data_IF_839153192515
#
_entry.id   IF_839153192515
#
_cell.length_a   1.000
_cell.length_b   1.000
_cell.length_c   1.000
_cell.angle_alpha   90.00
_cell.angle_beta   90.00
_cell.angle_gamma   90.00
#
_symmetry.space_group_name_H-M   'P 1'
#
loop_
_entity.id
_entity.type
_entity.pdbx_description
1 polymer ?
#
# COMPACT_ATOMS: atom_id res chain seq x y z
N UNK A 1 28.95 32.34 -28.47
CA UNK A 1 29.84 31.39 -27.36
C UNK A 1 29.41 31.98 -26.14
N UNK A 2 28.54 30.72 -25.19
CA UNK A 2 27.99 31.46 -24.07
C UNK A 2 26.57 31.37 -23.78
N UNK A 3 25.75 30.26 -23.86
CA UNK A 3 24.50 30.08 -23.51
C UNK A 3 24.28 29.97 -21.72
N UNK A 4 23.76 30.37 -21.28
CA UNK A 4 23.35 30.19 -19.85
C UNK A 4 21.88 29.13 -19.94
N UNK A 5 22.66 28.19 -19.07
CA UNK A 5 21.73 27.21 -18.43
C UNK A 5 21.33 27.63 -17.36
N UNK A 6 20.18 28.45 -17.00
CA UNK A 6 19.44 29.05 -15.94
C UNK A 6 18.65 28.29 -15.44
N UNK A 7 19.04 27.68 -14.48
CA UNK A 7 18.79 26.43 -13.59
C UNK A 7 17.16 27.24 -13.10
N UNK A 8 16.47 26.71 -13.85
CA UNK A 8 14.63 27.06 -12.86
C UNK A 8 14.65 26.31 -11.46
N UNK A 9 15.24 26.30 -10.95
CA UNK A 9 14.74 26.21 -9.70
C UNK A 9 12.98 26.10 -9.39
N UNK A 10 12.79 25.17 -9.92
CA UNK A 10 11.19 25.09 -9.46
C UNK A 10 10.89 24.76 -8.07
N UNK A 11 10.05 25.08 -7.41
CA UNK A 11 9.88 25.44 -5.96
C UNK A 11 9.30 23.83 -5.31
N UNK A 12 9.35 23.01 -6.41
CA UNK A 12 9.55 21.40 -6.04
C UNK A 12 10.48 20.89 -4.88
N UNK A 13 9.55 19.89 -4.49
CA UNK A 13 10.69 19.21 -3.57
C UNK A 13 11.20 19.43 -2.19
N UNK A 14 10.95 19.88 -1.05
CA UNK A 14 11.44 20.12 0.09
C UNK A 14 11.31 19.27 1.06
N UNK A 15 9.89 18.54 0.87
CA UNK A 15 8.76 17.24 1.51
C UNK A 15 9.58 16.06 1.46
N UNK A 16 10.60 15.82 -0.03
CA UNK A 16 11.00 14.67 -0.30
C UNK A 16 12.19 14.93 -0.64
N UNK A 17 12.59 13.18 0.04
CA UNK A 17 13.86 13.30 0.41
C UNK A 17 14.22 11.79 -0.50
N UNK A 18 15.09 12.32 -1.56
CA UNK A 18 16.11 11.29 -2.07
C UNK A 18 16.49 10.09 -1.10
N UNK A 19 16.67 8.74 -0.99
CA UNK A 19 17.40 7.73 -0.79
C UNK A 19 18.01 7.24 -1.58
N UNK A 20 18.87 5.82 -0.88
CA UNK A 20 19.22 4.98 -2.18
C UNK A 20 18.84 4.76 -2.57
N UNK A 21 18.85 5.17 -4.57
CA UNK A 21 18.21 3.97 -5.81
C UNK A 21 18.13 3.02 -5.50
N UNK A 22 16.78 2.22 -6.12
CA UNK A 22 16.60 1.01 -6.17
C UNK A 22 17.86 0.12 -7.49
N UNK A 23 18.54 -0.93 -6.97
CA UNK A 23 19.65 -1.53 -8.07
C UNK A 23 19.24 -1.75 -9.60
N UNK A 24 17.88 -1.77 -9.68
CA UNK A 24 17.47 -1.88 -11.08
C UNK A 24 15.84 -0.57 -11.00
N UNK A 25 15.63 -0.13 -12.29
CA UNK A 25 14.64 0.20 -12.45
C UNK A 25 13.43 -0.90 -12.38
N UNK A 26 12.54 -0.39 -11.94
CA UNK A 26 11.03 -0.93 -11.40
C UNK A 26 9.68 -0.19 -11.85
N UNK A 27 9.01 -0.94 -11.93
CA UNK A 27 7.71 -0.72 -11.95
C UNK A 27 6.38 -1.55 -11.82
N UNK A 28 5.48 -1.36 -11.09
CA UNK A 28 4.20 -2.05 -11.14
C UNK A 28 5.19 -3.23 -10.23
N UNK A 29 6.12 -3.06 -8.90
CA UNK A 29 6.59 -3.41 -8.21
C UNK A 29 5.62 -3.34 -6.99
N UNK A 30 5.74 -4.72 -6.39
CA UNK A 30 4.92 -4.89 -4.94
C UNK A 30 6.13 -4.89 -3.62
N UNK A 31 5.72 -4.17 -2.93
CA UNK A 31 6.48 -3.72 -1.35
C UNK A 31 5.67 -4.22 -0.35
N UNK A 32 6.46 -4.85 0.34
CA UNK A 32 5.82 -5.01 1.63
C UNK A 32 7.13 -5.24 2.90
N UNK A 33 6.21 -4.26 3.89
CA UNK A 33 7.25 -4.11 5.28
C UNK A 33 7.67 -4.97 6.31
N UNK A 34 8.99 -5.71 6.36
CA UNK A 34 8.75 -6.66 7.78
C UNK A 34 10.07 -5.56 8.36
N UNK A 35 9.63 -5.44 9.68
CA UNK A 35 10.44 -4.34 10.52
C UNK A 35 11.04 -3.48 9.85
N UNK A 36 12.60 -3.33 9.82
CA UNK A 36 13.38 -2.31 9.12
C UNK A 36 13.20 -2.13 7.35
N UNK A 37 12.73 -3.52 7.09
CA UNK A 37 13.11 -3.55 5.48
C UNK A 37 11.67 -3.63 5.07
N UNK A 38 12.04 -3.41 4.14
CA UNK A 38 11.11 -2.89 2.90
C UNK A 38 11.42 -3.84 1.44
N UNK A 39 10.39 -4.95 1.62
CA UNK A 39 10.77 -6.38 0.51
C UNK A 39 9.89 -5.41 -0.68
N UNK A 40 11.11 -5.77 -1.93
CA UNK A 40 10.31 -5.37 -3.04
C UNK A 40 10.67 -6.55 -3.64
N UNK A 41 9.28 -6.89 -4.56
CA UNK A 41 9.43 -8.22 -5.04
C UNK A 41 8.87 -8.08 -6.45
N UNK A 42 9.88 -8.34 -7.11
CA UNK A 42 9.53 -7.74 -8.91
C UNK A 42 9.24 -7.12 -9.73
N UNK A 43 8.88 -6.91 -10.62
CA UNK A 43 8.12 -5.51 -11.75
C UNK A 43 7.68 -5.97 -12.45
N UNK A 44 7.17 -5.06 -13.66
CA UNK A 44 6.88 -5.39 -14.49
C UNK A 44 8.21 -6.31 -15.50
N UNK A 45 8.01 -7.65 -16.05
CA UNK A 45 9.33 -8.09 -16.61
C UNK A 45 10.70 -7.98 -15.74
N UNK A 46 10.66 -8.08 -14.25
CA UNK A 46 11.85 -7.53 -13.41
C UNK A 46 11.55 -8.59 -12.53
N UNK A 47 12.39 -9.51 -12.46
CA UNK A 47 12.19 -11.03 -11.54
C UNK A 47 12.83 -10.87 -10.04
N UNK A 48 13.84 -9.53 -10.36
CA UNK A 48 14.69 -9.69 -9.10
C UNK A 48 13.62 -9.44 -7.38
N UNK A 49 14.10 -9.75 -6.28
CA UNK A 49 13.50 -9.67 -4.93
C UNK A 49 14.74 -8.88 -4.86
N UNK A 50 14.59 -7.31 -3.90
CA UNK A 50 15.39 -6.91 -2.93
C UNK A 50 14.92 -6.35 -1.64
N UNK A 51 15.58 -6.73 -0.28
CA UNK A 51 15.32 -5.55 0.78
C UNK A 51 15.94 -4.33 0.98
N UNK A 52 15.66 -3.42 1.36
CA UNK A 52 15.87 -2.33 1.77
C UNK A 52 15.77 -1.96 2.70
N UNK A 53 16.99 -1.68 3.69
CA UNK A 53 17.05 -1.64 5.21
C UNK A 53 17.05 -0.20 5.28
N UNK A 54 15.59 0.66 5.58
CA UNK A 54 15.21 1.52 6.24
C UNK A 54 16.60 2.88 6.85
N UNK A 55 16.94 2.06 8.00
CA UNK A 55 17.95 2.57 8.74
C UNK A 55 19.38 3.01 8.31
N UNK A 56 19.59 1.43 7.00
CA UNK A 56 20.79 1.30 6.77
C UNK A 56 21.04 2.26 5.46
N UNK A 57 20.38 2.65 4.91
CA UNK A 57 20.00 3.20 3.65
C UNK A 57 20.66 2.36 2.55
N UNK A 58 20.39 0.73 2.53
CA UNK A 58 20.98 0.30 1.72
C UNK A 58 20.33 -0.76 1.08
N UNK A 59 20.61 -1.36 -0.13
CA UNK A 59 19.70 -2.59 -0.68
C UNK A 59 20.68 -4.56 -0.48
N UNK A 60 20.07 -4.86 -0.76
CA UNK A 60 20.38 -6.08 -0.50
C UNK A 60 19.57 -7.35 -1.53
N UNK A 61 20.05 -8.10 -2.26
CA UNK A 61 19.40 -8.86 -3.26
C UNK A 61 18.73 -9.83 -2.28
N UNK A 62 18.24 -10.54 -2.68
CA UNK A 62 17.14 -11.79 -1.89
C UNK A 62 17.09 -12.63 -2.99
N UNK A 63 16.48 -12.49 -3.84
CA UNK A 63 15.97 -13.93 -5.23
C UNK A 63 15.70 -13.19 -6.56
N UNK A 64 15.33 -14.23 -7.27
CA UNK A 64 14.33 -13.82 -8.25
C UNK A 64 13.12 -15.12 -8.30
N UNK A 65 11.92 -14.34 -8.96
CA UNK A 65 10.87 -15.06 -9.45
C UNK A 65 11.36 -16.37 -10.19
N UNK A 66 11.03 -17.49 -10.60
CA UNK A 66 11.21 -18.84 -11.18
C UNK A 66 11.39 -18.09 -12.35
N UNK A 67 12.13 -18.83 -13.40
CA UNK A 67 12.36 -18.22 -14.96
C UNK A 67 11.07 -18.08 -16.10
N UNK A 68 10.26 -19.26 -15.77
CA UNK A 68 8.89 -19.10 -16.66
C UNK A 68 7.42 -17.92 -15.66
N UNK A 69 7.60 -17.40 -15.03
CA UNK A 69 7.16 -16.49 -14.56
C UNK A 69 7.40 -15.21 -14.82
N UNK A 70 6.35 -14.90 -15.56
CA UNK A 70 5.88 -13.30 -16.82
C UNK A 70 5.65 -12.52 -15.24
N UNK A 71 5.78 -11.61 -14.97
CA UNK A 71 4.89 -10.72 -13.86
C UNK A 71 4.63 -9.14 -14.77
N UNK A 72 3.51 -9.23 -14.86
CA UNK A 72 2.58 -8.06 -15.17
C UNK A 72 1.58 -7.88 -14.09
N UNK A 73 1.91 -6.70 -13.44
CA UNK A 73 0.44 -6.69 -12.20
C UNK A 73 -0.03 -7.40 -11.10
N UNK A 74 0.85 -8.38 -11.09
CA UNK A 74 0.88 -8.98 -10.08
C UNK A 74 0.80 -8.42 -8.11
N UNK A 75 -0.14 -9.09 -7.39
CA UNK A 75 0.40 -8.85 -6.01
C UNK A 75 0.98 -9.39 -5.31
N UNK A 76 1.49 -8.98 -3.83
CA UNK A 76 2.52 -9.68 -3.12
C UNK A 76 1.42 -8.92 -1.30
N UNK A 77 1.15 -9.84 -0.75
CA UNK A 77 0.95 -9.94 0.59
C UNK A 77 1.42 -10.68 1.79
N UNK A 78 1.70 -10.44 2.73
CA UNK A 78 1.80 -11.00 3.93
C UNK A 78 1.00 -11.66 4.48
N UNK A 79 1.43 -13.40 4.87
CA UNK A 79 0.57 -14.12 5.37
C UNK A 79 0.90 -14.31 7.11
N UNK A 80 0.35 -13.06 7.57
CA UNK A 80 0.55 -13.20 9.52
C UNK A 80 0.00 -14.31 9.56
N UNK A 81 1.24 -14.83 10.03
CA UNK A 81 1.41 -15.99 11.46
C UNK A 81 1.62 -15.35 12.59
N UNK A 82 0.41 -15.56 13.41
CA UNK A 82 0.36 -15.26 14.52
C UNK A 82 1.54 -15.48 15.91
N UNK A 83 1.95 -16.37 15.44
CA UNK A 83 3.24 -17.35 15.97
C UNK A 83 4.49 -16.41 16.13
N UNK A 84 4.72 -15.50 14.92
CA UNK A 84 6.26 -15.25 14.34
C UNK A 84 6.11 -13.27 14.56
N UNK A 85 5.34 -13.03 15.44
CA UNK A 85 5.29 -11.91 15.73
C UNK A 85 7.17 -10.60 15.77
N UNK A 86 8.30 -11.72 16.81
CA UNK A 86 9.40 -11.64 17.01
C UNK A 86 10.74 -11.75 16.54
N UNK A 87 9.81 -13.20 15.59
CA UNK A 87 10.99 -13.55 14.21
C UNK A 87 11.88 -12.62 13.30
N UNK A 88 12.93 -13.27 12.77
CA UNK A 88 12.99 -12.32 11.75
C UNK A 88 12.54 -12.60 10.45
N UNK A 89 11.31 -14.01 10.21
CA UNK A 89 10.60 -14.47 9.37
C UNK A 89 9.42 -13.93 9.10
N UNK A 90 8.74 -14.00 7.65
CA UNK A 90 7.96 -13.06 7.28
C UNK A 90 7.37 -14.26 6.66
N UNK A 91 6.36 -14.63 5.52
CA UNK A 91 5.80 -15.43 4.63
C UNK A 91 5.11 -14.47 3.75
N UNK A 92 5.42 -14.47 2.57
CA UNK A 92 5.30 -13.62 1.29
C UNK A 92 4.25 -14.71 0.52
N UNK A 93 2.85 -14.31 0.01
CA UNK A 93 1.78 -14.77 -1.10
C UNK A 93 2.28 -14.07 -2.08
N UNK A 94 2.38 -14.39 -3.38
CA UNK A 94 2.77 -13.78 -4.59
C UNK A 94 1.81 -14.51 -5.30
N UNK A 95 0.85 -14.20 -5.99
CA UNK A 95 -0.18 -14.20 -7.22
C UNK A 95 -0.75 -12.98 -7.88
N UNK A 96 -1.65 -13.63 -8.93
CA UNK A 96 -1.96 -13.02 -10.17
C UNK A 96 -1.44 -12.78 -11.49
N UNK A 97 -1.37 -11.54 -12.01
CA UNK A 97 -0.85 -11.02 -12.93
C UNK A 97 -1.62 -11.43 -14.40
N UNK A 98 -0.69 -10.76 -15.27
CA UNK A 98 -1.45 -11.65 -16.83
C UNK A 98 -1.25 -12.91 -17.10
N UNK A 99 0.06 -13.39 -16.85
CA UNK A 99 -0.05 -15.09 -16.89
C UNK A 99 -0.02 -15.02 -15.25
N UNK A 100 -1.01 -15.52 -14.73
CA UNK A 100 -1.60 -16.23 -13.64
C UNK A 100 -0.58 -16.94 -12.91
N UNK A 101 0.17 -16.52 -12.10
CA UNK A 101 0.71 -17.52 -10.95
C UNK A 101 0.78 -17.66 -9.62
N UNK A 102 0.65 -18.66 -8.07
CA UNK A 102 0.60 -18.62 -6.99
C UNK A 102 1.87 -19.20 -6.12
N UNK A 103 2.67 -18.18 -5.98
CA UNK A 103 4.15 -18.80 -5.26
C UNK A 103 4.26 -17.87 -4.07
N UNK A 104 4.30 -19.27 -3.27
CA UNK A 104 4.84 -18.64 -1.37
C UNK A 104 6.69 -18.45 -1.69
N UNK A 105 7.03 -17.36 -0.54
CA UNK A 105 8.23 -16.99 0.19
C UNK A 105 8.26 -17.57 1.43
N UNK A 106 9.02 -18.15 2.23
CA UNK A 106 9.60 -17.96 3.45
C UNK A 106 10.63 -16.87 3.70
N UNK A 107 10.30 -15.64 3.52
CA UNK A 107 11.87 -14.84 4.19
C UNK A 107 12.12 -14.61 5.56
N UNK A 108 13.54 -14.66 5.53
CA UNK A 108 14.37 -14.40 6.59
C UNK A 108 15.06 -13.33 6.32
N UNK A 109 15.24 -12.66 6.96
CA UNK A 109 16.09 -11.17 6.91
C UNK A 109 17.37 -11.10 6.51
N UNK A 110 17.66 -10.52 5.31
CA UNK A 110 19.30 -10.90 5.01
C UNK A 110 20.27 -9.94 5.54
N UNK A 111 20.17 -9.07 6.20
CA UNK A 111 20.34 -8.21 7.83
C UNK A 111 20.72 -8.52 8.84
N UNK A 112 20.77 -10.14 9.27
CA UNK A 112 20.98 -10.90 10.20
C UNK A 112 21.99 -10.82 10.74
N UNK A 113 22.97 -10.14 12.26
CA UNK A 113 24.16 -10.50 12.14
C UNK A 113 24.98 -11.84 12.71
N UNK A 114 26.26 -12.10 12.88
CA UNK A 114 26.93 -12.82 12.44
C UNK A 114 26.63 -14.27 13.33
N UNK A 115 26.53 -14.34 14.51
CA UNK A 115 25.83 -15.62 15.15
C UNK A 115 24.66 -16.12 14.68
N UNK A 116 23.79 -15.28 14.46
CA UNK A 116 22.28 -15.91 13.42
C UNK A 116 22.26 -15.98 12.08
N UNK A 117 23.51 -15.21 11.28
CA UNK A 117 24.06 -15.63 9.93
C UNK A 117 24.29 -17.04 9.80
N UNK A 118 24.83 -17.85 10.83
CA UNK A 118 25.06 -19.52 10.51
C UNK A 118 23.97 -20.35 10.67
N UNK A 119 22.96 -19.38 11.50
CA UNK A 119 21.57 -20.19 11.77
C UNK A 119 20.79 -19.84 10.55
N UNK A 120 20.29 -18.70 10.11
CA UNK A 120 20.10 -18.90 8.88
C UNK A 120 20.40 -19.09 7.58
N UNK A 121 21.73 -18.66 7.41
CA UNK A 121 22.23 -19.94 6.15
C UNK A 121 21.97 -21.32 6.24
N UNK A 122 22.37 -22.40 7.48
CA UNK A 122 21.55 -23.67 7.41
C UNK A 122 20.12 -23.84 7.26
N UNK A 123 19.39 -22.72 8.04
CA UNK A 123 17.74 -22.70 7.34
C UNK A 123 17.76 -22.44 6.13
N UNK A 124 18.55 -21.32 5.29
CA UNK A 124 18.38 -21.17 3.38
C UNK A 124 18.48 -22.81 3.08
N UNK A 125 19.21 -23.07 3.77
CA UNK A 125 19.96 -24.32 2.47
C UNK A 125 19.09 -25.91 3.05
N UNK A 126 18.29 -25.88 4.31
CA UNK A 126 17.44 -27.07 4.12
C UNK A 126 16.00 -26.44 3.97
N UNK A 127 15.41 -25.66 4.23
CA UNK A 127 14.26 -24.97 3.66
C UNK A 127 13.79 -24.25 3.09
N UNK A 128 14.77 -23.59 1.83
CA UNK A 128 14.40 -23.51 0.77
C UNK A 128 14.11 -21.89 1.14
N UNK A 129 14.56 -21.34 2.11
CA UNK A 129 14.34 -19.72 2.62
C UNK A 129 14.92 -18.81 1.64
N UNK A 130 14.39 -17.85 1.00
CA UNK A 130 14.35 -16.59 -0.02
C UNK A 130 14.49 -16.85 -0.79
N UNK A 131 13.36 -17.98 -1.30
CA UNK A 131 13.37 -18.40 -2.74
C UNK A 131 11.78 -18.66 -2.59
N UNK A 132 11.27 -18.50 -4.25
CA UNK A 132 9.86 -18.26 -4.88
C UNK A 132 9.30 -20.02 -4.60
N UNK A 133 8.45 -20.74 -4.00
CA UNK A 133 8.17 -21.85 -4.03
C UNK A 133 7.00 -22.23 -4.54
N UNK A 134 6.29 -23.22 -5.31
CA UNK A 134 4.41 -23.29 -5.30
C UNK A 134 4.07 -23.43 -4.42
N UNK A 135 2.52 -22.58 -4.02
CA UNK A 135 2.11 -22.12 -2.86
C UNK A 135 1.04 -23.94 -2.92
N UNK A 136 1.20 -24.33 -1.78
CA UNK A 136 0.60 -25.59 -1.90
C UNK A 136 0.15 -26.14 -0.44
N UNK A 137 -1.03 -27.10 -1.17
CA UNK A 137 -1.95 -27.54 0.40
C UNK A 137 -1.35 -28.97 0.89
N UNK A 138 -1.62 -28.98 1.84
CA UNK A 138 -0.88 -29.99 3.34
C UNK A 138 -0.56 -31.50 2.67
N UNK A 139 -0.85 -31.50 1.33
CA UNK A 139 -0.16 -33.24 0.83
C UNK A 139 0.29 -31.88 -0.71
N UNK A 140 1.25 -31.19 -0.73
CA UNK A 140 2.03 -30.28 -1.67
C UNK A 140 1.02 -30.58 -3.00
N UNK A 141 0.11 -30.23 -3.06
CA UNK A 141 -0.62 -30.24 -4.42
C UNK A 141 -1.01 -29.22 -4.52
N UNK A 142 -0.26 -28.32 -5.51
CA UNK A 142 -0.46 -27.07 -5.86
C UNK A 142 -1.50 -26.59 -6.08
N UNK A 143 -1.81 -24.78 -5.35
CA UNK A 143 -3.24 -24.29 -4.91
C UNK A 143 -2.88 -22.90 -6.11
N UNK A 144 -3.75 -22.83 -6.83
CA UNK A 144 -4.09 -22.09 -8.03
C UNK A 144 -5.05 -20.99 -7.13
N UNK A 145 -4.92 -19.57 -7.25
CA UNK A 145 -5.36 -18.66 -7.15
C UNK A 145 -5.90 -17.75 -8.87
N UNK A 146 -7.08 -17.81 -8.57
CA UNK A 146 -8.11 -17.49 -9.89
C UNK A 146 -8.72 -18.34 -10.77
N UNK A 147 -9.21 -18.27 -11.54
CA UNK A 147 -10.00 -19.10 -12.22
C UNK A 147 -9.84 -19.26 -13.72
N UNK A 148 -9.87 -20.18 -14.86
CA UNK A 148 -9.97 -19.89 -16.00
C UNK A 148 -10.65 -18.91 -16.88
N UNK A 149 -9.96 -18.18 -17.44
CA UNK A 149 -10.79 -17.12 -17.97
C UNK A 149 -10.63 -15.94 -17.07
N UNK A 150 -10.30 -15.98 -16.00
CA UNK A 150 -10.19 -14.64 -14.99
C UNK A 150 -9.13 -14.11 -15.44
N UNK A 151 -9.14 -12.58 -15.67
CA UNK A 151 -7.78 -11.68 -15.77
C UNK A 151 -7.38 -10.75 -14.64
N UNK A 152 -6.09 -11.30 -14.06
CA UNK A 152 -5.49 -10.79 -12.68
C UNK A 152 -4.45 -9.98 -12.92
N UNK A 153 -4.65 -9.03 -14.08
CA UNK A 153 -3.76 -8.20 -14.84
C UNK A 153 -4.08 -6.71 -13.45
N UNK A 154 -3.24 -6.38 -12.49
CA UNK A 154 -3.34 -4.89 -11.78
C UNK A 154 -4.54 -5.42 -10.65
N UNK A 155 -4.51 -6.57 -10.14
CA UNK A 155 -5.14 -7.18 -9.05
C UNK A 155 -4.50 -7.13 -7.87
N UNK A 156 -5.28 -6.49 -6.81
CA UNK A 156 -5.54 -5.70 -5.36
C UNK A 156 -5.75 -7.43 -5.01
N UNK A 157 -5.29 -7.31 -3.17
CA UNK A 157 -5.89 -7.52 -2.34
C UNK A 157 -5.20 -7.43 -0.75
N UNK A 158 -6.19 -7.70 0.00
CA UNK A 158 -5.94 -7.64 1.60
C UNK A 158 -6.25 -8.64 2.39
N UNK A 159 -5.64 -8.62 3.48
CA UNK A 159 -6.29 -10.04 4.14
C UNK A 159 -7.01 -9.27 5.55
N UNK A 160 -7.85 -9.99 5.33
CA UNK A 160 -8.80 -9.91 6.90
C UNK A 160 -9.65 -11.14 6.98
N UNK A 161 -10.76 -10.94 7.40
CA UNK A 161 -11.72 -11.82 8.13
C UNK A 161 -11.47 -12.28 9.57
N UNK A 162 -12.62 -12.39 10.67
CA UNK A 162 -12.42 -12.74 12.15
C UNK A 162 -11.24 -12.95 12.58
N UNK A 163 -10.53 -14.07 12.11
CA UNK A 163 -8.89 -15.04 12.28
C UNK A 163 -8.01 -14.33 11.27
N UNK A 164 -7.81 -13.16 10.39
CA UNK A 164 -7.18 -12.95 9.53
C UNK A 164 -7.17 -14.14 8.20
N UNK A 165 -7.86 -15.03 7.88
CA UNK A 165 -8.10 -16.02 7.38
C UNK A 165 -8.52 -15.72 5.64
N UNK A 166 -9.25 -14.85 5.88
CA UNK A 166 -9.99 -14.65 4.44
C UNK A 166 -9.09 -13.53 3.51
N UNK A 167 -8.62 -13.76 2.18
CA UNK A 167 -7.95 -12.55 0.98
C UNK A 167 -8.92 -12.28 0.53
N UNK A 168 -9.44 -11.18 0.49
CA UNK A 168 -10.33 -10.30 -0.01
C UNK A 168 -9.49 -9.66 -1.76
N UNK A 169 -10.07 -10.20 -2.65
CA UNK A 169 -9.32 -10.46 -3.85
C UNK A 169 -10.32 -9.60 -4.85
N UNK A 170 -9.73 -7.97 -5.80
CA UNK A 170 -10.42 -7.25 -6.65
C UNK A 170 -9.43 -7.14 -7.48
N UNK A 171 -10.34 -7.79 -8.96
CA UNK A 171 -9.58 -7.80 -9.89
C UNK A 171 -10.23 -7.03 -11.48
N UNK A 172 -9.45 -7.18 -12.52
CA UNK A 172 -9.99 -6.63 -13.64
C UNK A 172 -11.56 -6.62 -14.12
N UNK A 173 -12.02 -5.44 -14.40
CA UNK A 173 -13.86 -5.17 -14.56
C UNK A 173 -14.01 -4.73 -13.07
N UNK A 174 -15.38 -5.79 -12.71
CA UNK A 174 -15.40 -5.04 -11.40
C UNK A 174 -15.88 -6.44 -10.68
N UNK A 175 -14.70 -7.05 -10.24
CA UNK A 175 -14.98 -8.22 -9.78
C UNK A 175 -14.41 -8.58 -8.49
N UNK A 176 -14.84 -8.59 -7.54
CA UNK A 176 -14.37 -8.80 -5.75
C UNK A 176 -14.54 -10.36 -5.63
N UNK A 177 -13.80 -11.07 -5.09
CA UNK A 177 -13.72 -12.71 -4.28
C UNK A 177 -13.06 -12.94 -3.03
N UNK A 178 -13.64 -13.35 -2.34
CA UNK A 178 -13.05 -14.02 -1.24
C UNK A 178 -12.81 -15.56 -1.15
N UNK A 179 -11.05 -15.86 -0.93
CA UNK A 179 -10.42 -16.62 -0.73
C UNK A 179 -9.98 -16.97 0.44
N UNK A 180 -10.54 -18.47 1.30
CA UNK A 180 -10.22 -19.06 2.46
C UNK A 180 -8.27 -19.48 2.37
N UNK A 181 -7.76 -19.07 3.09
CA UNK A 181 -6.38 -19.29 3.12
C UNK A 181 -6.15 -20.41 3.98
N UNK A 182 -7.18 -20.88 4.78
CA UNK A 182 -7.07 -22.30 5.55
C UNK A 182 -7.32 -23.43 4.94
N UNK A 183 -8.64 -23.26 3.74
CA UNK A 183 -9.34 -24.22 3.34
C UNK A 183 -8.85 -24.23 1.86
N UNK A 184 -8.32 -23.13 1.02
CA UNK A 184 -7.57 -23.05 0.34
C UNK A 184 -8.59 -22.74 -1.12
N UNK A 185 -9.74 -22.44 -0.97
CA UNK A 185 -11.05 -21.92 -1.02
C UNK A 185 -11.80 -20.95 -1.53
N UNK A 186 -12.32 -21.12 -2.57
CA UNK A 186 -13.26 -19.83 -2.72
C UNK A 186 -14.43 -20.00 -2.19
N UNK A 187 -14.79 -18.71 -1.65
CA UNK A 187 -16.03 -18.86 -0.63
C UNK A 187 -17.20 -18.50 -1.67
N UNK A 188 -16.89 -16.38 -1.80
CA UNK A 188 -17.77 -15.95 -3.04
C UNK A 188 -17.22 -15.49 -3.81
N UNK A 189 -17.83 -15.10 -4.85
CA UNK A 189 -16.94 -13.84 -6.01
C UNK A 189 -19.11 -13.43 -5.72
N UNK A 190 -18.29 -12.36 -6.43
CA UNK A 190 -19.39 -11.20 -6.44
C UNK A 190 -18.99 -9.64 -7.21
N UNK A 191 -19.74 -9.14 -7.93
CA UNK A 191 -19.34 -7.89 -8.36
C UNK A 191 -19.93 -6.59 -7.84
N UNK A 192 -18.51 -5.55 -8.48
CA UNK A 192 -18.66 -4.28 -7.71
C UNK A 192 -19.98 -3.63 -8.40
N UNK A 193 -20.91 -2.54 -7.67
CA UNK A 193 -21.92 -2.23 -8.51
C UNK A 193 -21.69 -0.65 -9.29
N UNK A 194 -20.53 -0.59 -9.76
CA UNK A 194 -20.57 0.52 -10.67
C UNK A 194 -19.84 0.33 -11.94
N UNK A 195 -19.74 -1.36 -12.18
CA UNK A 195 -19.37 -1.89 -13.40
C UNK A 195 -18.44 -1.17 -14.37
N UNK A 196 -17.43 -0.29 -13.57
CA UNK A 196 -16.37 0.27 -14.42
C UNK A 196 -15.13 -0.94 -14.14
N UNK A 197 -13.64 -0.76 -15.36
CA UNK A 197 -12.84 -1.22 -15.37
C UNK A 197 -12.04 -0.67 -13.84
N UNK A 198 -12.18 -2.00 -12.94
CA UNK A 198 -10.94 -1.61 -11.77
C UNK A 198 -9.92 -2.31 -12.30
N UNK A 199 -8.64 -1.74 -11.69
CA UNK A 199 -7.00 -2.55 -11.42
C UNK A 199 -6.55 -1.53 -11.40
N UNK A 200 -5.37 -1.97 -11.22
CA UNK A 200 -4.01 -1.09 -10.59
C UNK A 200 -4.59 -0.14 -9.48
N UNK A 201 -5.94 -0.27 -8.89
CA UNK A 201 -6.40 0.79 -7.91
C UNK A 201 -6.01 0.54 -6.88
N UNK A 202 -6.74 1.19 -5.60
CA UNK A 202 -6.07 1.37 -4.75
C UNK A 202 -7.19 0.49 -3.81
N UNK A 203 -6.31 -0.31 -3.09
CA UNK A 203 -6.93 -1.32 -2.54
C UNK A 203 -6.73 -1.40 -0.73
N UNK A 204 -7.95 -0.92 0.44
CA UNK A 204 -7.28 -0.86 1.63
C UNK A 204 -8.16 -1.67 2.37
N UNK A 205 -7.96 -1.88 3.45
CA UNK A 205 -8.31 -2.89 4.75
C UNK A 205 -8.44 -1.90 5.96
N UNK A 206 -9.86 -1.68 6.32
CA UNK A 206 -9.64 -0.74 7.91
C UNK A 206 -9.79 -1.51 8.34
N UNK A 207 -8.74 -1.67 9.00
CA UNK A 207 -8.76 -2.83 10.29
C UNK A 207 -8.37 -1.71 11.81
N UNK A 208 -9.27 -2.21 12.58
CA UNK A 208 -9.92 -1.44 13.99
C UNK A 208 -8.41 -1.38 14.82
N UNK A 209 -7.59 -2.38 14.59
CA UNK A 209 -6.13 -2.49 15.56
C UNK A 209 -5.22 -1.30 16.40
N UNK A 210 -5.83 -0.22 15.62
CA UNK A 210 -5.42 0.92 16.91
C UNK A 210 -6.12 1.61 17.79
N UNK A 211 -7.42 0.92 17.95
CA UNK A 211 -8.78 1.98 19.01
C UNK A 211 -8.89 0.87 19.77
N UNK A 212 -7.66 0.44 20.82
CA UNK A 212 -8.10 -0.39 21.97
C UNK A 212 -8.58 1.22 23.24
N UNK A 213 -8.95 1.95 23.02
CA UNK A 213 -9.61 2.87 24.12
C UNK A 213 -11.32 2.80 24.06
N UNK A 214 -11.77 2.16 24.91
CA UNK A 214 -13.29 1.80 25.05
C UNK A 214 -14.64 1.56 23.99
N UNK A 215 -14.32 -0.11 24.19
CA UNK A 215 -15.68 -0.60 23.62
C UNK A 215 -15.49 -2.25 24.35
N UNK A 216 -17.03 -1.93 24.85
CA UNK A 216 -17.68 -3.46 25.72
C UNK A 216 -17.04 -4.25 24.90
N UNK A 217 -17.50 -5.66 26.21
CA UNK A 217 -17.51 -6.87 25.66
C UNK A 217 -17.68 -7.68 24.48
N UNK A 218 -19.43 -7.25 24.20
CA UNK A 218 -19.69 -7.60 23.49
C UNK A 218 -19.44 -6.98 21.51
N UNK A 219 -18.97 -6.03 21.52
CA UNK A 219 -18.51 -5.17 20.05
C UNK A 219 -17.14 -5.29 19.94
N UNK A 220 -16.44 -6.69 20.38
CA UNK A 220 -14.94 -7.24 20.47
C UNK A 220 -15.15 -8.58 19.09
N UNK A 221 -15.95 -8.55 19.19
CA UNK A 221 -16.17 -10.07 18.08
C UNK A 221 -16.57 -9.75 16.97
N UNK A 222 -17.84 -8.23 16.44
CA UNK A 222 -17.44 -8.32 15.07
C UNK A 222 -16.58 -7.69 14.30
N UNK A 223 -15.57 -8.65 14.11
CA UNK A 223 -14.62 -7.93 12.85
C UNK A 223 -15.28 -7.21 11.59
N UNK A 224 -15.60 -5.97 11.63
CA UNK A 224 -16.13 -5.44 10.24
C UNK A 224 -15.17 -5.37 9.23
N UNK A 225 -15.39 -6.33 8.78
CA UNK A 225 -14.14 -6.38 7.11
C UNK A 225 -14.75 -4.95 6.33
N UNK A 226 -14.09 -4.11 6.41
CA UNK A 226 -14.54 -3.25 6.01
C UNK A 226 -13.47 -2.46 4.92
N UNK A 227 -13.36 -2.47 3.83
CA UNK A 227 -12.44 -2.05 2.62
C UNK A 227 -12.94 -0.97 2.31
N UNK A 228 -12.27 -0.36 1.41
CA UNK A 228 -11.80 1.28 0.89
C UNK A 228 -11.43 0.97 -0.66
N UNK A 229 -12.56 1.01 -1.73
CA UNK A 229 -11.75 0.95 -2.95
C UNK A 229 -11.51 2.20 -4.06
N UNK A 230 -11.07 2.73 -4.31
CA UNK A 230 -10.64 3.94 -5.01
C UNK A 230 -10.44 3.67 -6.47
N UNK A 231 -10.54 3.93 -7.31
CA UNK A 231 -10.43 3.81 -8.65
C UNK A 231 -11.30 4.94 -10.08
N UNK A 232 -10.44 5.54 -10.69
CA UNK A 232 -11.14 6.22 -12.09
C UNK A 232 -12.39 6.85 -10.57
N UNK A 233 -13.32 7.43 -11.51
CA UNK A 233 -14.98 8.02 -10.64
C UNK A 233 -15.52 6.49 -9.88
N UNK A 234 -14.66 5.34 -9.35
CA UNK A 234 -15.63 4.51 -8.35
C UNK A 234 -14.94 4.88 -7.40
N UNK A 235 -15.85 5.16 -6.56
CA UNK A 235 -15.57 4.98 -4.51
C UNK A 235 -16.08 4.49 -3.62
N UNK A 236 -15.68 3.33 -3.27
CA UNK A 236 -16.23 2.42 -2.91
C UNK A 236 -15.91 1.75 -1.29
N UNK A 237 -17.07 2.11 -0.28
CA UNK A 237 -16.81 1.00 1.09
C UNK A 237 -17.66 0.02 1.04
N UNK A 238 -16.93 -0.99 1.03
CA UNK A 238 -17.07 -2.21 1.20
C UNK A 238 -16.58 -3.32 2.23
N UNK A 239 -17.87 -3.45 3.09
CA UNK A 239 -18.28 -3.89 3.97
C UNK A 239 -18.75 -5.60 3.72
N UNK A 240 -17.93 -6.65 4.14
CA UNK A 240 -18.28 -8.73 4.13
C UNK A 240 -18.80 -8.70 5.70
N UNK A 241 -19.76 -9.17 5.62
CA UNK A 241 -20.20 -10.02 6.61
C UNK A 241 -20.18 -11.77 6.75
N UNK A 242 -19.49 -11.75 7.43
CA UNK A 242 -18.32 -13.66 7.30
C UNK A 242 -19.21 -14.00 7.56
N UNK A 243 -20.40 -13.99 8.53
CA UNK A 243 -21.09 -14.94 8.92
C UNK A 243 -22.64 -15.07 7.83
N UNK A 244 -23.03 -14.20 6.75
CA UNK A 244 -23.68 -14.36 5.85
C UNK A 244 -23.31 -14.41 4.70
N UNK A 245 -21.81 -14.69 4.53
CA UNK A 245 -21.32 -14.39 3.40
C UNK A 245 -21.82 -13.44 1.76
N UNK A 246 -22.01 -12.41 2.44
CA UNK A 246 -22.59 -11.05 1.73
C UNK A 246 -21.81 -10.13 1.96
N UNK A 247 -21.52 -9.13 0.67
CA UNK A 247 -20.97 -8.04 0.38
C UNK A 247 -22.30 -6.59 0.50
N UNK A 248 -22.32 -5.92 1.41
CA UNK A 248 -22.59 -4.69 1.29
C UNK A 248 -22.19 -3.62 0.76
N UNK A 249 -22.18 -2.53 -0.10
CA UNK A 249 -21.65 -1.80 -0.64
C UNK A 249 -22.26 -0.25 -0.43
N UNK A 250 -21.21 0.66 -0.23
CA UNK A 250 -21.86 2.18 -0.03
C UNK A 250 -20.21 2.90 -0.98
N UNK A 251 -20.94 3.44 -2.24
CA UNK A 251 -20.46 4.61 -2.76
C UNK A 251 -19.93 5.68 -1.98
N UNK A 252 -18.56 6.00 -2.53
CA UNK A 252 -18.21 7.19 -1.45
C UNK A 252 -17.66 7.93 -2.98
N UNK A 253 -18.16 9.43 -2.86
CA UNK A 253 -17.73 10.68 -3.48
C UNK A 253 -16.14 10.79 -4.18
N UNK A 254 -15.75 10.63 -5.00
CA UNK A 254 -14.51 10.97 -5.63
C UNK A 254 -14.40 12.23 -5.85
N UNK A 255 -13.39 12.85 -5.69
CA UNK A 255 -13.03 14.42 -6.42
C UNK A 255 -12.75 14.29 -7.84
N UNK A 256 -12.76 15.40 -8.35
CA UNK A 256 -12.87 15.86 -10.00
C UNK A 256 -11.31 15.58 -10.33
N UNK A 257 -10.24 16.14 -9.27
CA UNK A 257 -8.75 16.12 -9.81
C UNK A 257 -8.21 14.56 -9.66
N UNK A 258 -8.91 13.54 -8.96
CA UNK A 258 -8.08 12.08 -8.81
C UNK A 258 -9.44 11.14 -9.69
N UNK A 259 -10.68 11.14 -9.70
CA UNK A 259 -11.62 10.70 -10.79
C UNK A 259 -11.25 10.34 -12.33
N UNK A 260 -10.49 11.04 -12.81
CA UNK A 260 -9.37 10.79 -14.03
C UNK A 260 -8.59 9.64 -14.27
N UNK A 261 -7.97 9.53 -12.95
CA UNK A 261 -6.87 8.70 -12.68
C UNK A 261 -6.72 7.23 -12.20
N UNK A 262 -5.71 6.74 -12.61
CA UNK A 262 -5.63 5.05 -11.41
C UNK A 262 -3.93 4.84 -11.19
N UNK A 263 -3.24 3.67 -11.14
CA UNK A 263 -1.91 3.75 -11.49
C UNK A 263 -1.15 4.32 -10.39
N UNK A 264 -1.91 5.01 -9.10
CA UNK A 264 -1.44 5.66 -8.46
C UNK A 264 -0.70 4.86 -7.20
N UNK A 265 0.31 5.37 -6.45
CA UNK A 265 1.14 4.94 -5.27
C UNK A 265 0.09 5.13 -4.23
N UNK A 266 -0.54 4.31 -3.19
CA UNK A 266 -1.10 5.00 -2.28
C UNK A 266 -0.70 4.48 -0.77
N UNK A 267 -0.43 4.79 0.23
CA UNK A 267 -0.73 4.32 2.06
C UNK A 267 -1.51 5.04 2.34
N UNK A 268 -2.24 4.01 3.63
CA UNK A 268 -3.31 4.27 4.42
C UNK A 268 -2.32 4.38 5.77
N UNK A 269 -3.00 5.43 6.65
CA UNK A 269 -2.10 5.72 7.84
C UNK A 269 -3.54 6.69 8.68
N UNK A 270 -3.72 6.29 9.80
CA UNK A 270 -4.43 7.16 10.44
C UNK A 270 -6.31 7.76 9.82
N UNK A 271 -6.63 6.94 9.93
CA UNK A 271 -8.24 7.16 8.92
C UNK A 271 -7.74 7.62 8.34
N UNK A 272 -6.78 8.04 7.40
CA UNK A 272 -6.37 8.80 6.32
C UNK A 272 -5.76 7.91 5.11
N UNK A 273 -6.42 7.86 4.02
CA UNK A 273 -5.81 7.33 2.46
C UNK A 273 -4.74 8.85 1.98
N UNK A 274 -3.74 8.39 1.63
CA UNK A 274 -2.85 9.40 0.88
C UNK A 274 -2.65 8.24 -0.65
N UNK A 275 -2.75 8.80 -1.99
CA UNK A 275 -2.71 9.04 -3.32
C UNK A 275 -1.48 9.94 -4.01
N UNK A 276 -0.61 9.43 -4.07
CA UNK A 276 0.68 9.71 -4.56
C UNK A 276 0.58 9.56 -6.59
N UNK A 277 0.18 10.74 -7.22
CA UNK A 277 0.06 10.86 -8.61
C UNK A 277 -0.57 9.82 -9.45
N UNK A 278 -0.33 8.95 -10.30
CA UNK A 278 -1.63 8.44 -11.27
C UNK A 278 -1.54 8.30 -12.51
N UNK A 279 -2.32 7.65 -13.52
CA UNK A 279 -2.02 7.96 -14.89
C UNK A 279 -3.59 7.98 -15.52
N UNK A 280 -4.01 8.87 -16.51
CA UNK A 280 -5.35 8.89 -17.22
C UNK A 280 -4.79 9.01 -18.74
N UNK A 281 -4.24 7.76 -18.75
CA UNK A 281 -3.66 7.55 -20.64
C UNK A 281 -3.09 8.43 -21.13
N UNK A 282 -3.86 9.78 -20.92
CA UNK A 282 -3.11 10.64 -21.68
C UNK A 282 -1.42 11.68 -20.71
N UNK A 283 -1.81 11.32 -19.24
CA UNK A 283 -0.90 12.56 -18.63
C UNK A 283 -0.34 11.41 -17.48
N UNK A 284 0.24 12.06 -16.94
CA UNK A 284 0.97 11.15 -15.34
C UNK A 284 0.64 12.53 -14.71
N UNK A 285 0.06 12.40 -13.09
CA UNK A 285 0.05 13.49 -12.16
C UNK A 285 1.33 13.32 -11.72
N UNK A 286 1.31 14.47 -10.79
CA UNK A 286 2.29 15.03 -9.80
C UNK A 286 1.70 15.36 -8.49
N UNK A 287 0.49 15.29 -8.19
CA UNK A 287 -0.43 15.40 -6.81
C UNK A 287 -0.71 14.60 -6.14
N UNK A 288 -0.48 15.02 -4.52
CA UNK A 288 -1.19 14.44 -4.08
C UNK A 288 -2.47 14.48 -3.24
N UNK A 289 -3.01 13.52 -2.90
CA UNK A 289 -4.63 14.02 -2.40
C UNK A 289 -4.75 12.74 -1.13
N UNK A 290 -5.45 13.22 -0.74
CA UNK A 290 -5.82 13.06 1.30
C UNK A 290 -6.91 12.86 0.94
N UNK A 291 -7.62 11.53 1.35
CA UNK A 291 -9.19 11.23 1.58
C UNK A 291 -8.76 11.35 3.14
N UNK A 292 -10.07 11.43 3.87
CA UNK A 292 -10.27 11.47 5.44
C UNK A 292 -11.34 10.91 5.39
N UNK A 293 -11.23 9.90 5.61
CA UNK A 293 -12.29 8.51 5.92
C UNK A 293 -13.20 8.85 7.05
N UNK A 294 -12.77 9.62 8.42
CA UNK A 294 -13.58 10.44 9.22
C UNK A 294 -14.47 11.26 8.82
N UNK A 295 -14.13 12.27 7.69
CA UNK A 295 -14.52 13.42 7.40
C UNK A 295 -15.30 13.06 6.04
N UNK A 296 -15.07 12.15 5.28
CA UNK A 296 -16.01 11.38 4.15
C UNK A 296 -15.51 12.79 3.08
N UNK A 297 -13.85 13.28 3.03
CA UNK A 297 -13.63 14.56 2.07
C UNK A 297 -12.34 14.47 1.97
N UNK A 298 -12.01 14.92 0.16
CA UNK A 298 -11.12 15.04 -0.23
C UNK A 298 -10.33 16.45 -0.01
N UNK A 299 -9.15 16.41 -0.20
CA UNK A 299 -7.81 17.55 -0.10
C UNK A 299 -7.04 17.33 -1.16
N UNK A 300 -7.03 17.98 -1.89
CA UNK A 300 -5.62 17.82 -3.28
C UNK A 300 -4.53 18.90 -2.16
N UNK A 301 -3.01 18.91 -1.92
CA UNK A 301 -2.35 19.29 -1.81
C UNK A 301 -1.74 19.76 -2.87
N UNK A 302 -1.23 21.27 -2.40
CA UNK A 302 -0.35 22.60 -3.46
C UNK A 302 0.88 21.57 -3.42
N UNK A 303 1.54 20.87 -2.47
CA UNK A 303 2.44 19.94 -2.47
C UNK A 303 2.99 19.51 -3.83
N UNK A 304 3.85 19.31 -4.45
CA UNK A 304 3.35 18.09 -5.70
C UNK A 304 4.88 17.69 -5.70
N UNK A 305 4.76 16.43 -5.85
CA UNK A 305 5.56 15.16 -6.02
C UNK A 305 6.84 15.59 -6.89
N UNK A 306 8.30 15.27 -7.08
CA UNK A 306 9.43 16.02 -7.87
C UNK A 306 9.15 16.15 -9.12
N UNK A 307 8.60 14.58 -9.62
CA UNK A 307 8.57 13.95 -10.90
C UNK A 307 7.20 13.41 -11.14
N UNK A 308 6.95 13.42 -12.45
CA UNK A 308 5.50 12.59 -12.37
C UNK A 308 5.64 11.26 -12.33
N UNK A 309 4.53 10.76 -11.48
CA UNK A 309 4.87 9.06 -10.90
C UNK A 309 3.35 8.62 -10.93
N UNK A 310 3.45 7.48 -11.37
CA UNK A 310 2.81 6.16 -11.85
C UNK A 310 3.30 4.50 -11.88
N UNK A 311 2.58 3.76 -11.51
CA UNK A 311 3.08 2.22 -11.24
C UNK A 311 4.35 2.46 -10.52
N UNK A 312 4.15 3.16 -9.02
CA UNK A 312 5.35 2.99 -8.07
C UNK A 312 4.61 2.47 -6.95
N UNK A 313 5.02 2.02 -5.76
CA UNK A 313 4.98 1.31 -4.86
C UNK A 313 4.68 2.58 -3.38
N UNK A 314 4.13 2.71 -2.58
CA UNK A 314 4.15 2.98 -1.63
C UNK A 314 3.76 2.53 -0.89
N UNK A 315 4.44 2.86 0.42
CA UNK A 315 4.47 1.90 1.70
C UNK A 315 5.02 2.69 3.08
N UNK A 316 4.43 2.58 3.63
CA UNK A 316 5.37 3.20 5.74
C UNK A 316 6.67 2.48 5.78
N UNK A 317 7.08 2.87 6.41
CA UNK A 317 8.47 2.55 7.50
C UNK A 317 7.76 2.32 8.55
N UNK A 318 8.87 1.49 9.60
CA UNK A 318 8.02 0.66 10.95
C UNK A 318 7.31 1.74 12.22
N UNK A 319 7.77 2.87 12.14
CA UNK A 319 7.42 3.42 13.02
C UNK A 319 6.84 4.81 12.54
N UNK A 320 5.98 4.28 10.81
CA UNK A 320 5.05 5.37 10.42
C UNK A 320 5.41 6.67 10.42
N UNK A 321 6.72 6.72 10.72
CA UNK A 321 7.12 8.06 11.13
C UNK A 321 7.53 8.84 8.92
N UNK A 322 7.73 7.74 8.27
CA UNK A 322 7.96 8.16 6.72
C UNK A 322 7.43 7.08 5.68
N UNK A 323 6.63 7.98 4.77
CA UNK A 323 6.15 6.92 3.72
C UNK A 323 7.61 7.00 2.49
N UNK A 324 7.63 5.75 1.91
CA UNK A 324 8.06 5.36 1.09
C UNK A 324 8.11 5.29 -0.04
N UNK A 325 8.03 5.78 -1.35
CA UNK A 325 7.60 6.08 -2.56
C UNK A 325 9.00 5.25 -3.80
N UNK A 326 8.28 3.81 -4.31
CA UNK A 326 9.75 3.06 -5.09
C UNK A 326 9.51 3.12 -6.28
N UNK A 327 10.16 2.76 -6.96
CA UNK A 327 9.68 2.20 -8.41
C UNK A 327 8.95 3.55 -9.14
N UNK A 328 8.36 3.06 -10.57
CA UNK A 328 7.24 4.10 -10.99
C UNK A 328 8.01 4.12 -12.61
N UNK A 329 6.92 5.07 -13.21
CA UNK A 329 7.01 5.28 -14.89
C UNK A 329 7.16 6.87 -14.94
N UNK A 330 7.79 7.28 -15.59
CA UNK A 330 7.72 8.40 -15.93
C UNK A 330 6.99 9.33 -16.54
N UNK A 331 6.85 10.50 -17.13
CA UNK A 331 6.18 11.19 -18.69
C UNK A 331 6.73 10.80 -19.71
N UNK A 332 7.84 10.25 -20.07
CA UNK A 332 8.47 9.36 -20.83
C UNK A 332 8.75 7.85 -21.06
N UNK A 333 7.61 7.37 -20.32
CA UNK A 333 7.14 6.02 -20.21
C UNK A 333 8.55 5.26 -19.95
N UNK A 334 9.47 5.71 -19.07
CA UNK A 334 10.55 5.18 -18.93
C UNK A 334 10.48 4.87 -17.23
N UNK A 335 10.78 2.97 -17.23
CA UNK A 335 10.94 2.71 -15.76
C UNK A 335 11.64 3.54 -14.83
N UNK A 336 11.74 4.01 -13.88
CA UNK A 336 12.65 4.49 -12.72
C UNK A 336 13.36 3.30 -11.89
N UNK A 337 14.88 3.62 -11.40
CA UNK A 337 14.80 3.01 -9.96
C UNK A 337 14.73 3.92 -8.86
N UNK A 338 13.53 4.57 -8.81
CA UNK A 338 13.79 6.20 -7.98
C UNK A 338 13.51 5.45 -6.46
N UNK A 339 14.17 5.85 -5.93
CA UNK A 339 13.73 5.81 -4.13
C UNK A 339 13.55 6.88 -3.12
N UNK A 340 12.05 7.29 -3.15
CA UNK A 340 12.27 8.77 -2.07
C UNK A 340 11.38 8.71 -1.30
N UNK A 341 11.12 9.08 -0.19
CA UNK A 341 10.76 9.07 1.41
C UNK A 341 10.09 10.79 1.56
N UNK A 342 9.12 10.86 1.85
CA UNK A 342 8.52 12.18 2.68
C UNK A 342 8.19 11.60 4.12
N UNK A 343 7.83 13.14 5.36
CA UNK A 343 7.56 12.85 6.49
C UNK A 343 5.82 12.38 6.63
N UNK A 344 4.98 11.72 7.45
CA UNK A 344 4.16 11.39 7.38
C UNK A 344 3.00 12.73 8.31
N UNK A 345 4.03 13.07 9.03
CA UNK A 345 4.09 14.49 9.42
C UNK A 345 3.15 15.56 8.69
N UNK A 346 3.85 15.40 6.92
CA UNK A 346 3.59 16.84 6.65
C UNK A 346 1.69 16.57 6.05
N UNK A 347 1.38 15.25 5.75
CA UNK A 347 0.23 14.81 5.34
C UNK A 347 -0.64 15.06 6.56
N UNK A 348 -0.09 14.94 7.60
CA UNK A 348 -0.90 14.63 8.87
C UNK A 348 -1.76 16.02 9.34
N UNK A 349 -0.81 17.07 8.99
CA UNK A 349 -1.94 18.33 9.28
C UNK A 349 -3.18 19.12 9.12
N UNK A 350 -4.10 18.58 10.04
CA UNK A 350 -5.26 18.68 10.27
C UNK A 350 -5.49 20.67 10.08
N UNK A 351 -5.50 21.36 9.42
CA UNK A 351 -5.43 23.15 9.47
C UNK A 351 -6.81 22.97 10.47
N UNK A 352 -7.36 22.41 10.65
CA UNK A 352 -8.06 22.36 12.12
C UNK A 352 -7.61 22.91 13.67
N UNK A 353 -6.25 22.42 13.90
CA UNK A 353 -5.41 22.57 14.86
C UNK A 353 -5.30 24.16 14.92
N UNK A 354 -4.33 24.66 13.86
CA UNK A 354 -4.28 25.76 13.50
C UNK A 354 -5.48 27.01 13.59
N UNK A 355 -6.43 26.93 13.31
CA UNK A 355 -7.94 27.36 13.21
C UNK A 355 -8.43 27.22 14.73
N UNK A 356 -8.24 26.07 15.41
CA UNK A 356 -8.90 26.06 16.81
C UNK A 356 -7.90 26.91 17.59
N UNK A 357 -6.60 27.04 17.68
CA UNK A 357 -5.71 27.93 18.51
C UNK A 357 -5.71 29.30 17.99
N UNK A 358 -5.94 30.03 16.78
CA UNK A 358 -6.38 30.64 15.95
C UNK A 358 -7.70 31.29 17.18
N UNK A 359 -8.82 30.80 16.95
CA UNK A 359 -9.67 30.88 17.32
C UNK A 359 -9.73 31.04 19.21
N UNK A 360 -9.08 30.27 19.76
CA UNK A 360 -8.73 30.20 21.36
C UNK A 360 -8.03 31.87 21.56
N UNK A 361 -6.80 31.92 20.91
CA UNK A 361 -6.58 33.30 20.64
C UNK A 361 -6.77 34.63 20.53
N UNK A 362 -8.02 34.06 19.69
CA UNK A 362 -8.93 35.51 19.35
C UNK A 362 -10.16 35.91 20.53
N UNK A 363 -10.77 34.32 21.20
CA UNK A 363 -11.39 34.60 22.52
C UNK A 363 -10.03 35.37 23.37
N UNK A 364 -9.36 34.89 23.83
CA UNK A 364 -8.39 35.23 24.82
C UNK A 364 -8.11 37.05 24.32
N UNK A 365 -7.53 37.22 23.77
CA UNK A 365 -8.04 38.53 23.23
C UNK A 365 -8.83 39.23 23.58
N UNK A 366 -10.31 39.07 22.94
CA UNK A 366 -11.04 39.81 23.11
C UNK A 366 -11.55 39.34 25.04
N UNK A 367 -11.62 38.47 25.58
CA UNK A 367 -11.72 38.60 26.69
C UNK A 367 -10.73 39.54 27.68
N UNK A 368 -9.43 39.89 27.61
CA UNK A 368 -8.30 40.00 28.46
C UNK A 368 -9.06 42.52 27.91
N UNK A 369 -9.58 42.22 26.75
CA UNK A 369 -9.92 43.86 26.55
C UNK A 369 -11.29 44.16 27.18
N UNK A 370 -12.19 43.21 27.25
CA UNK A 370 -13.59 43.31 28.19
C UNK A 370 -12.92 43.40 29.77
N UNK A 371 -12.00 42.82 29.89
CA UNK A 371 -11.32 42.52 31.49
C UNK A 371 -10.68 44.68 31.57
N UNK A 372 -10.10 44.80 30.70
CA UNK A 372 -9.51 45.94 30.93
C UNK A 372 -10.63 47.65 30.90
N UNK A 373 -11.46 47.11 30.10
CA UNK A 373 -12.81 48.05 30.06
C UNK A 373 -13.30 48.14 31.62
N UNK A 374 -13.28 47.21 32.40
CA UNK A 374 -14.31 47.15 33.72
C UNK A 374 -13.46 47.63 34.76
N UNK A 375 -12.30 47.91 34.35
CA UNK A 375 -11.53 48.25 35.15
C UNK A 375 -10.95 49.65 35.50
N UNK A 376 -11.28 50.57 34.24
CA UNK A 376 -11.46 52.13 34.34
C UNK A 376 -13.22 52.87 34.71
#
# INVERSE_FOLDING_TARGET
>A
MGNQNKRQTSITSIHFQSVKNLPIPLSYSQCVLHKHEILVCGGYYQRGCYSYHTRKNKYKFICEYPSDVVLWGHCVVDLIDNNSKDSNEITLLSFGGWTKHTLVMKYVSVWSNSSEINKSQKLKESNNYNKWAPFTDNHNNPIHIGRNGDHYSGVRAVIGGSNNHLLFITYLKDNISVFDLNTFQFIKHDTLPDHNYIYLHCFVSRSKKGQEIRKTNEEKNKNNNEMLLFCWKTGLSIKYDEDNNNFQFRQLLVCDDIAPFNDYAYVYINDVILIFGGWNYSNTSKLVHKYSIQENTWTTFEYISPFPLRNCSGILNKDNTHIHIIGGINDKNMSLPTHIKTKVAIWSDNSHSVIFILIYLFFVIKYKQILSQRTN
#
